data_IF_671344651955
#
_entry.id   IF_671344651955
#
_cell.length_a   1.000
_cell.length_b   1.000
_cell.length_c   1.000
_cell.angle_alpha   90.00
_cell.angle_beta   90.00
_cell.angle_gamma   90.00
#
_symmetry.space_group_name_H-M   'P 1'
#
loop_
_entity.id
_entity.type
_entity.pdbx_description
1 polymer ?
#
# COMPACT_ATOMS: atom_id res chain seq x y z
N UNK A 1 17.93 4.45 6.36
CA UNK A 1 16.33 4.27 5.92
C UNK A 1 16.07 3.16 6.74
N UNK A 2 14.89 2.92 7.04
CA UNK A 2 13.91 2.04 7.33
C UNK A 2 13.62 1.33 5.64
N UNK A 3 13.57 0.16 5.99
CA UNK A 3 12.91 -1.13 4.68
C UNK A 3 12.41 -1.59 5.02
N UNK A 4 11.03 -1.68 4.37
CA UNK A 4 9.55 -2.27 4.10
C UNK A 4 9.64 -3.12 3.02
N UNK A 5 9.17 -4.27 3.34
CA UNK A 5 9.25 -5.64 1.70
C UNK A 5 7.40 -5.43 1.93
N UNK A 6 7.02 -5.11 0.66
CA UNK A 6 5.32 -5.52 0.20
C UNK A 6 5.13 -6.79 -0.32
N UNK A 7 4.33 -7.27 0.72
CA UNK A 7 3.99 -8.89 0.51
C UNK A 7 2.64 -8.69 -0.04
N UNK A 8 2.45 -9.26 -1.25
CA UNK A 8 0.99 -9.45 -1.68
C UNK A 8 0.52 -10.36 -2.16
N UNK A 9 0.57 -11.37 -1.08
CA UNK A 9 -0.29 -12.96 -0.58
C UNK A 9 -0.08 -13.54 -2.58
N UNK A 10 1.56 -13.96 -3.08
CA UNK A 10 1.13 -13.82 -4.52
C UNK A 10 0.50 -15.53 -4.57
N UNK A 11 -0.65 -15.57 -5.76
CA UNK A 11 -1.19 -16.47 -5.97
C UNK A 11 -0.71 -17.01 -7.52
N UNK A 12 -0.02 -18.15 -7.42
CA UNK A 12 0.92 -18.99 -8.53
C UNK A 12 -0.83 -18.60 -9.72
N UNK A 13 -0.03 -17.90 -10.71
CA UNK A 13 -0.59 -17.86 -12.42
C UNK A 13 -0.02 -18.94 -13.20
N UNK A 14 -1.18 -19.76 -14.36
CA UNK A 14 -1.15 -20.72 -15.01
C UNK A 14 -0.40 -19.47 -16.47
N UNK A 15 -1.23 -20.65 -17.03
CA UNK A 15 -1.48 -20.12 -19.22
C UNK A 15 -2.62 -19.91 -18.99
N UNK A 16 -3.41 -20.93 -18.05
CA UNK A 16 -5.16 -21.04 -17.74
C UNK A 16 -5.80 -19.65 -17.44
N UNK A 17 -5.06 -19.54 -16.54
CA UNK A 17 -5.98 -17.99 -15.93
C UNK A 17 -6.15 -16.66 -16.77
N UNK A 18 -7.69 -16.10 -16.40
CA UNK A 18 -7.85 -15.31 -17.30
C UNK A 18 -7.00 -14.13 -16.84
N UNK A 19 -6.65 -13.61 -17.89
CA UNK A 19 -5.87 -12.06 -17.69
C UNK A 19 -6.63 -11.12 -17.55
N UNK A 20 -7.94 -10.80 -17.61
CA UNK A 20 -9.10 -9.60 -17.33
C UNK A 20 -9.11 -9.74 -16.34
N UNK A 21 -9.17 -8.64 -15.58
CA UNK A 21 -10.06 -7.96 -14.29
C UNK A 21 -11.41 -7.86 -14.72
N UNK A 22 -12.53 -8.41 -13.97
CA UNK A 22 -12.05 -8.74 -12.07
C UNK A 22 -12.16 -10.84 -13.25
N UNK A 23 -10.95 -11.01 -12.40
CA UNK A 23 -10.87 -13.12 -12.61
C UNK A 23 -12.03 -13.34 -12.33
N UNK A 24 -12.66 -14.67 -12.84
CA UNK A 24 -13.40 -15.20 -12.38
C UNK A 24 -13.24 -16.43 -11.37
N UNK A 25 -14.10 -16.37 -10.47
CA UNK A 25 -13.80 -17.20 -9.14
C UNK A 25 -13.18 -18.63 -9.23
N UNK A 26 -14.25 -18.69 -10.74
CA UNK A 26 -13.52 -20.36 -10.67
C UNK A 26 -12.46 -20.79 -11.19
N UNK A 27 -11.82 -19.84 -11.82
CA UNK A 27 -10.25 -20.17 -11.35
C UNK A 27 -9.42 -20.36 -10.46
N UNK A 28 -9.75 -19.92 -9.37
CA UNK A 28 -9.18 -20.26 -8.40
C UNK A 28 -9.12 -21.98 -7.59
N UNK A 29 -7.77 -21.96 -7.35
CA UNK A 29 -7.80 -23.58 -6.73
C UNK A 29 -7.49 -23.31 -5.49
N UNK A 30 -7.93 -23.92 -4.72
CA UNK A 30 -8.30 -23.73 -2.82
C UNK A 30 -6.75 -23.91 -2.19
N UNK A 31 -5.76 -25.36 -3.51
CA UNK A 31 -4.50 -25.62 -2.66
C UNK A 31 -3.39 -24.71 -3.02
N UNK A 32 -3.87 -24.19 -4.26
CA UNK A 32 -2.47 -22.73 -4.94
C UNK A 32 -3.16 -22.28 -3.43
N UNK A 33 -4.12 -21.73 -3.79
CA UNK A 33 -4.74 -20.09 -2.30
C UNK A 33 -3.76 -20.81 -1.38
N UNK A 34 -3.92 -21.88 -0.45
CA UNK A 34 -3.60 -22.19 0.64
C UNK A 34 -2.42 -22.19 0.80
N UNK A 35 -1.45 -22.57 -0.40
CA UNK A 35 0.26 -22.88 -0.35
C UNK A 35 0.57 -21.14 -0.47
N UNK A 36 -0.03 -20.15 -1.15
CA UNK A 36 0.27 -18.45 -1.44
C UNK A 36 0.03 -17.87 -0.08
N UNK A 37 -1.15 -18.32 1.14
CA UNK A 37 -1.23 -18.05 2.66
C UNK A 37 0.27 -18.65 3.20
N UNK A 38 0.70 -20.14 3.38
CA UNK A 38 2.21 -20.31 3.66
C UNK A 38 3.30 -19.52 3.24
N UNK A 39 3.45 -19.37 2.30
CA UNK A 39 4.43 -18.67 1.66
C UNK A 39 4.09 -17.25 2.20
N UNK A 40 3.78 -17.00 2.45
CA UNK A 40 3.32 -15.25 3.17
C UNK A 40 3.85 -15.44 3.90
N UNK A 41 3.80 -16.58 5.24
CA UNK A 41 4.28 -16.64 6.50
C UNK A 41 5.92 -16.94 6.21
N UNK A 42 6.40 -17.71 5.21
CA UNK A 42 7.50 -17.99 5.36
C UNK A 42 8.40 -16.88 4.74
N UNK A 43 7.59 -15.97 3.90
CA UNK A 43 8.59 -14.58 3.31
C UNK A 43 8.60 -13.75 4.67
N UNK A 44 7.30 -13.39 5.59
CA UNK A 44 7.69 -12.53 6.36
C UNK A 44 8.74 -13.30 7.51
N UNK A 45 8.98 -14.81 7.38
CA UNK A 45 9.84 -15.00 8.23
C UNK A 45 11.58 -14.66 7.71
N UNK A 46 11.18 -14.86 6.51
CA UNK A 46 12.44 -14.53 5.77
C UNK A 46 12.72 -13.28 5.99
N UNK A 47 12.49 -12.34 4.98
CA UNK A 47 13.22 -10.54 5.16
C UNK A 47 12.92 -10.23 6.87
N UNK A 48 12.29 -10.68 8.20
CA UNK A 48 12.94 -10.42 9.25
C UNK A 48 13.86 -10.59 9.54
N UNK A 49 14.55 -12.02 8.94
CA UNK A 49 15.77 -12.88 9.43
C UNK A 49 17.14 -12.03 8.42
N UNK A 50 16.45 -11.43 7.29
CA UNK A 50 17.53 -10.34 6.42
C UNK A 50 17.77 -9.16 7.03
N UNK A 51 16.88 -8.57 8.32
CA UNK A 51 16.77 -7.27 8.73
C UNK A 51 16.12 -6.32 8.27
N UNK A 52 15.22 -6.83 7.39
CA UNK A 52 13.74 -5.62 7.04
C UNK A 52 12.86 -5.08 8.47
N UNK A 53 13.23 -4.00 8.49
CA UNK A 53 12.19 -3.18 9.74
C UNK A 53 10.52 -3.65 9.32
N UNK A 54 10.02 -3.55 8.34
CA UNK A 54 8.62 -3.70 8.62
C UNK A 54 8.28 -4.96 7.38
N UNK A 55 7.24 -5.07 7.11
CA UNK A 55 6.35 -6.04 6.00
C UNK A 55 5.24 -5.37 6.13
N UNK A 56 4.75 -5.18 4.58
CA UNK A 56 3.33 -4.13 4.33
C UNK A 56 2.46 -5.31 3.55
N UNK A 57 1.61 -4.56 3.60
CA UNK A 57 0.08 -5.40 3.16
C UNK A 57 -0.76 -4.00 2.36
N UNK A 58 -1.74 -4.53 1.23
CA UNK A 58 -2.66 -3.55 1.13
C UNK A 58 -3.58 -4.52 0.77
N UNK A 59 -5.07 -3.62 0.58
CA UNK A 59 -6.38 -4.54 0.00
C UNK A 59 -6.31 -4.24 -1.31
N UNK A 60 -6.52 -5.49 -2.25
CA UNK A 60 -6.91 -5.69 -3.69
C UNK A 60 -7.99 -6.82 -3.60
N UNK A 61 -8.61 -7.08 -4.44
CA UNK A 61 -10.09 -7.60 -5.22
C UNK A 61 -9.99 -7.81 -6.24
N UNK A 62 -10.23 -9.14 -6.71
CA UNK A 62 -11.32 -9.72 -7.70
C UNK A 62 -9.88 -10.39 -8.34
N UNK A 63 -8.64 -10.28 -8.34
CA UNK A 63 -7.69 -10.76 -8.86
C UNK A 63 -5.98 -11.44 -8.22
N UNK A 64 -5.78 -12.45 -8.70
CA UNK A 64 -4.56 -13.71 -8.08
C UNK A 64 -3.29 -12.27 -8.29
N UNK A 65 -3.40 -11.27 -8.29
CA UNK A 65 -2.19 -10.57 -8.46
C UNK A 65 -1.76 -10.45 -6.78
N UNK A 66 -2.65 -9.77 -6.08
CA UNK A 66 -2.67 -9.62 -4.65
C UNK A 66 -3.49 -10.61 -3.83
N UNK A 67 -3.15 -11.46 -3.34
CA UNK A 67 -4.57 -12.34 -2.04
C UNK A 67 -5.03 -11.55 -0.51
N UNK A 68 -5.00 -10.19 -0.64
CA UNK A 68 -5.04 -10.03 0.67
C UNK A 68 -6.19 -8.99 0.46
N UNK A 69 -7.46 -9.55 0.45
CA UNK A 69 -8.63 -8.77 0.41
C UNK A 69 -9.23 -8.35 1.87
N UNK A 70 -8.61 -8.80 3.04
CA UNK A 70 -8.29 -7.96 4.19
C UNK A 70 -7.19 -8.20 4.87
N UNK A 71 -6.43 -6.95 4.80
CA UNK A 71 -4.74 -6.78 5.31
C UNK A 71 -5.26 -6.17 6.27
N UNK A 72 -6.30 -6.82 7.64
CA UNK A 72 -6.14 -7.08 9.24
C UNK A 72 -6.26 -8.32 9.36
N UNK A 73 -6.84 -9.40 8.69
CA UNK A 73 -6.83 -10.54 8.76
C UNK A 73 -5.54 -11.26 8.79
N UNK A 74 -4.95 -10.56 7.37
CA UNK A 74 -3.70 -11.00 6.89
C UNK A 74 -2.63 -10.79 7.78
N UNK A 75 -2.71 -9.43 8.13
CA UNK A 75 -1.77 -9.07 9.39
C UNK A 75 -1.64 -9.68 10.57
N UNK A 76 -2.81 -10.47 11.71
CA UNK A 76 -2.93 -11.86 11.98
C UNK A 76 -2.77 -13.08 12.07
N UNK A 77 -2.49 -13.21 10.99
CA UNK A 77 -2.05 -14.43 10.18
C UNK A 77 -0.70 -14.47 10.27
N UNK A 78 0.02 -13.11 9.91
CA UNK A 78 1.36 -13.43 9.87
C UNK A 78 2.24 -13.22 11.31
N UNK A 79 1.04 -12.29 12.02
CA UNK A 79 1.72 -11.40 13.83
C UNK A 79 1.42 -12.52 14.59
N UNK A 80 0.97 -14.04 14.48
CA UNK A 80 0.71 -15.24 14.80
C UNK A 80 2.09 -16.21 15.16
N UNK A 81 2.04 -15.53 13.90
CA UNK A 81 3.43 -17.00 13.55
C UNK A 81 4.98 -16.78 13.44
N UNK A 82 5.00 -14.65 13.43
CA UNK A 82 6.30 -14.51 12.79
C UNK A 82 6.48 -12.99 14.12
N UNK A 83 8.00 -13.20 14.75
CA UNK A 83 8.14 -12.12 15.84
C UNK A 83 8.82 -11.00 15.44
N UNK A 84 9.37 -9.55 15.99
CA UNK A 84 10.28 -8.99 15.59
C UNK A 84 10.03 -7.96 14.37
N UNK A 85 9.21 -8.42 13.40
CA UNK A 85 9.00 -7.38 12.61
C UNK A 85 8.06 -6.67 12.61
N UNK A 86 7.82 -5.57 12.29
CA UNK A 86 6.46 -4.56 12.68
C UNK A 86 5.60 -5.00 11.20
N UNK A 87 4.11 -4.85 11.21
CA UNK A 87 3.44 -5.20 10.21
C UNK A 87 3.00 -3.93 9.89
N UNK A 88 2.95 -3.21 8.52
CA UNK A 88 2.21 -2.29 7.86
C UNK A 88 1.12 -2.42 7.23
N UNK A 89 -0.31 -2.30 7.16
CA UNK A 89 -1.02 -2.61 6.85
C UNK A 89 -1.39 -0.87 5.77
N UNK A 90 -1.06 -0.75 4.99
CA UNK A 90 -0.88 0.10 3.31
C UNK A 90 -1.78 -0.03 2.49
N UNK A 91 -3.27 -0.46 2.60
CA UNK A 91 -3.71 0.07 3.82
C UNK A 91 -5.30 -0.55 3.99
N UNK A 92 -5.86 -0.36 4.49
CA UNK A 92 -7.56 -0.65 3.93
C UNK A 92 -8.28 0.55 3.48
N UNK A 93 -9.42 0.37 2.40
CA UNK A 93 -10.13 0.96 1.57
C UNK A 93 -11.16 1.73 2.20
N UNK A 94 -11.02 2.48 2.94
CA UNK A 94 -11.57 3.62 4.26
C UNK A 94 -13.06 3.91 3.19
N UNK A 95 -13.48 4.03 1.96
CA UNK A 95 -14.48 4.63 1.47
C UNK A 95 -15.53 2.85 0.77
N UNK A 96 -14.78 1.76 0.98
CA UNK A 96 -15.50 0.88 0.77
C UNK A 96 -15.67 0.01 1.84
N UNK A 97 -15.32 0.38 3.32
CA UNK A 97 -15.38 -0.29 3.98
C UNK A 97 -16.82 0.44 5.38
N UNK A 98 -16.96 -0.14 6.34
CA UNK A 98 -17.70 0.53 7.98
C UNK A 98 -16.46 1.05 8.32
N UNK A 99 -16.59 2.75 8.52
CA UNK A 99 -15.32 3.18 8.84
C UNK A 99 -15.17 2.83 10.67
N UNK A 100 -16.65 2.48 11.47
CA UNK A 100 -15.66 1.93 13.01
C UNK A 100 -15.83 0.60 13.25
N UNK A 101 -15.84 -0.48 12.21
CA UNK A 101 -15.12 -1.52 12.09
C UNK A 101 -14.00 -1.46 11.76
N UNK A 102 -13.22 -0.82 10.74
CA UNK A 102 -11.85 -0.33 10.39
C UNK A 102 -11.03 -0.10 11.76
N UNK A 103 -11.96 1.00 12.81
CA UNK A 103 -10.88 1.34 13.74
C UNK A 103 -10.92 -0.15 15.02
N UNK A 104 -11.48 -0.58 14.52
CA UNK A 104 -12.06 -1.76 16.02
C UNK A 104 -10.93 -2.82 15.55
N UNK A 105 -11.09 -3.29 14.27
CA UNK A 105 -10.42 -4.56 13.95
C UNK A 105 -8.84 -3.77 14.22
N UNK A 106 -8.25 -2.18 13.80
CA UNK A 106 -6.96 -2.14 13.73
C UNK A 106 -6.35 -1.84 15.28
N UNK A 107 -7.85 -1.59 16.18
CA UNK A 107 -7.46 -1.31 17.63
C UNK A 107 -7.43 -2.35 18.36
N UNK A 108 -8.04 -3.90 18.14
CA UNK A 108 -7.92 -5.22 18.03
C UNK A 108 -6.15 -5.55 17.99
N UNK A 109 -5.81 -5.43 16.60
CA UNK A 109 -4.56 -5.39 16.19
C UNK A 109 -3.43 -4.91 17.15
N UNK A 110 -3.45 -3.04 17.71
CA UNK A 110 -2.70 -2.96 18.07
C UNK A 110 -2.98 -3.43 19.62
N UNK A 111 -4.01 -3.53 20.03
CA UNK A 111 -4.37 -3.74 21.52
C UNK A 111 -3.20 -6.24 21.50
N UNK A 112 -3.72 -6.26 21.00
CA UNK A 112 -3.09 -8.19 21.05
C UNK A 112 -1.23 -7.68 20.44
N UNK A 113 -0.99 -6.79 20.17
CA UNK A 113 1.26 -6.70 19.85
C UNK A 113 1.16 -5.07 19.51
N UNK A 114 0.83 -4.56 21.08
CA UNK A 114 0.99 -2.67 20.79
C UNK A 114 2.28 -2.80 20.18
N UNK A 115 2.46 -1.49 19.40
CA UNK A 115 3.66 -1.00 18.68
C UNK A 115 3.77 -1.69 17.63
N UNK A 116 3.15 -2.65 17.11
CA UNK A 116 3.81 -3.51 16.36
C UNK A 116 3.96 -3.37 14.53
N UNK A 117 1.90 -3.02 14.62
CA UNK A 117 1.46 -2.03 13.76
C UNK A 117 1.74 -0.85 13.18
N UNK A 118 1.53 -0.70 12.17
CA UNK A 118 1.47 0.96 11.39
C UNK A 118 0.09 0.56 10.28
N UNK A 119 -0.40 1.76 10.38
CA UNK A 119 -1.80 1.68 9.75
C UNK A 119 -2.05 2.97 8.57
N UNK A 120 -2.05 2.64 7.37
CA UNK A 120 -1.82 3.42 6.29
C UNK A 120 -3.59 3.85 6.25
N UNK A 121 -4.15 4.68 6.26
CA UNK A 121 -5.75 4.56 5.54
C UNK A 121 -5.34 5.52 3.85
N UNK A 122 -6.21 4.40 3.35
CA UNK A 122 -6.07 4.53 1.57
C UNK A 122 -7.83 4.98 1.03
N UNK A 123 -7.82 5.81 0.07
CA UNK A 123 -8.75 5.62 -0.89
C UNK A 123 -9.55 4.45 -1.77
N UNK A 124 -8.33 3.63 -1.94
CA UNK A 124 -8.52 2.53 -3.23
C UNK A 124 -8.17 3.46 -4.39
N UNK A 125 -8.38 2.15 -5.51
CA UNK A 125 -8.11 2.11 -6.93
C UNK A 125 -8.97 2.07 -7.62
N UNK A 126 -9.27 2.47 -8.85
CA UNK A 126 -10.93 2.01 -9.82
C UNK A 126 -11.17 1.06 -9.38
N UNK A 127 -10.49 -0.28 -9.45
CA UNK A 127 -10.86 -1.53 -9.34
C UNK A 127 -11.87 -1.84 -7.99
N UNK A 128 -11.00 -1.44 -7.10
CA UNK A 128 -11.76 -1.26 -6.07
C UNK A 128 -13.38 -0.22 -5.79
N UNK A 129 -13.56 0.79 -6.53
CA UNK A 129 -14.47 1.31 -6.83
C UNK A 129 -15.70 0.39 -7.50
N UNK A 130 -15.02 -0.68 -8.35
CA UNK A 130 -16.10 -1.57 -9.46
C UNK A 130 -16.45 -2.33 -8.11
N UNK A 131 -15.78 -2.71 -7.90
CA UNK A 131 -15.94 -4.01 -7.06
C UNK A 131 -16.97 -4.10 -6.25
N UNK A 132 -16.81 -2.27 -5.13
CA UNK A 132 -18.11 -1.79 -4.15
C UNK A 132 -19.04 -0.94 -4.67
N UNK A 133 -19.04 -0.86 -5.50
CA UNK A 133 -19.85 0.13 -6.38
C UNK A 133 -19.58 1.40 -6.05
N UNK A 134 -18.38 2.04 -5.51
CA UNK A 134 -18.34 3.37 -5.18
C UNK A 134 -18.59 4.67 -6.17
N UNK A 135 -19.20 5.33 -6.21
CA UNK A 135 -19.00 6.33 -6.81
C UNK A 135 -17.73 7.60 -6.82
N UNK A 136 -16.90 7.31 -8.01
CA UNK A 136 -15.34 7.71 -7.82
C UNK A 136 -15.82 9.42 -7.39
N UNK A 137 -16.59 10.49 -7.56
CA UNK A 137 -16.72 11.53 -7.43
C UNK A 137 -16.64 11.93 -6.23
N UNK A 138 -17.25 11.07 -5.32
CA UNK A 138 -17.73 11.25 -3.84
C UNK A 138 -16.55 9.87 -2.71
N UNK A 139 -15.87 9.81 -4.12
CA UNK A 139 -14.79 8.67 -2.95
C UNK A 139 -13.72 9.48 -2.02
N UNK A 140 -13.26 10.74 -2.27
CA UNK A 140 -12.52 11.56 -1.76
C UNK A 140 -12.80 11.92 -0.37
N UNK A 141 -14.37 12.86 -0.98
CA UNK A 141 -15.46 13.07 0.51
C UNK A 141 -15.28 11.88 1.42
N UNK A 142 -15.86 11.05 1.14
CA UNK A 142 -16.16 9.75 1.66
C UNK A 142 -15.00 8.82 2.79
N UNK A 143 -13.72 9.02 1.73
CA UNK A 143 -12.63 8.74 2.25
C UNK A 143 -12.08 9.90 4.08
N UNK A 144 -12.33 10.80 3.56
CA UNK A 144 -11.99 12.18 4.39
C UNK A 144 -13.06 11.80 5.68
N UNK A 145 -13.92 11.81 5.47
CA UNK A 145 -15.23 11.22 6.40
C UNK A 145 -14.94 10.39 7.23
N UNK A 146 -14.50 9.35 6.73
CA UNK A 146 -14.41 8.19 7.15
C UNK A 146 -13.12 8.05 8.07
N UNK A 147 -12.04 8.32 6.89
CA UNK A 147 -10.50 8.79 8.09
C UNK A 147 -10.99 9.99 9.50
N UNK A 148 -11.53 10.20 9.10
CA UNK A 148 -12.04 11.44 10.52
C UNK A 148 -12.63 10.71 11.78
N UNK A 149 -13.73 10.26 11.31
CA UNK A 149 -14.38 8.82 12.01
C UNK A 149 -13.66 7.96 13.23
N UNK A 150 -12.95 7.64 12.24
CA UNK A 150 -11.17 6.04 12.79
C UNK A 150 -10.71 7.08 13.19
N UNK A 151 -10.39 7.86 13.33
CA UNK A 151 -9.62 9.09 14.28
C UNK A 151 -9.92 9.48 15.33
N UNK A 152 -11.23 9.77 15.54
CA UNK A 152 -12.35 10.06 16.70
C UNK A 152 -12.64 9.17 17.60
N UNK A 153 -12.69 8.00 16.49
CA UNK A 153 -13.23 6.64 17.67
C UNK A 153 -12.13 6.26 18.44
N UNK A 154 -10.58 6.59 17.78
CA UNK A 154 -9.65 6.35 18.80
C UNK A 154 -9.37 7.08 19.78
N UNK A 155 -9.50 8.57 19.52
CA UNK A 155 -9.22 9.21 20.72
C UNK A 155 -10.29 9.86 21.14
N UNK A 156 -11.35 9.57 21.31
CA UNK A 156 -12.64 10.62 22.07
C UNK A 156 -13.06 8.82 22.87
N UNK A 157 -13.07 9.34 24.33
CA UNK A 157 -13.01 8.06 25.71
C UNK A 157 -14.38 7.71 26.27
N UNK A 158 -15.50 8.65 25.73
CA UNK A 158 -17.04 9.33 25.93
C UNK A 158 -17.59 8.38 24.77
N UNK A 159 -18.73 7.86 24.60
CA UNK A 159 -19.65 7.81 23.59
C UNK A 159 -20.12 8.97 22.53
N UNK A 160 -19.88 8.60 21.57
CA UNK A 160 -20.74 9.94 20.63
C UNK A 160 -21.46 9.71 19.42
N UNK A 161 -22.15 10.59 18.80
CA UNK A 161 -22.70 10.64 17.72
C UNK A 161 -22.22 10.94 16.75
N UNK A 162 -22.72 10.50 15.16
CA UNK A 162 -21.70 11.15 13.88
C UNK A 162 -22.82 11.51 13.36
N UNK A 163 -23.18 12.48 12.48
CA UNK A 163 -23.65 12.81 11.33
C UNK A 163 -22.92 13.84 10.33
N UNK A 164 -22.38 12.76 9.78
CA UNK A 164 -21.74 13.17 8.23
C UNK A 164 -22.46 12.80 7.02
N UNK A 165 -22.09 13.17 5.87
CA UNK A 165 -22.41 13.03 4.94
C UNK A 165 -22.47 12.03 4.22
N UNK A 166 -21.96 10.83 4.69
CA UNK A 166 -21.85 9.50 4.30
C UNK A 166 -21.80 8.07 5.29
N UNK A 167 -21.50 9.04 6.51
CA UNK A 167 -21.70 8.09 7.64
C UNK A 167 -22.38 8.85 8.56
N UNK A 168 -23.40 7.92 9.16
CA UNK A 168 -24.14 8.36 10.00
C UNK A 168 -24.85 7.37 11.48
N UNK A 169 -24.00 7.31 12.86
CA UNK A 169 -24.13 7.05 13.58
C UNK A 169 -24.86 7.41 15.07
N UNK A 170 -25.51 6.70 15.40
CA UNK A 170 -26.28 7.35 16.57
C UNK A 170 -25.58 7.27 17.72
N UNK A 171 -24.67 6.42 18.20
CA UNK A 171 -23.44 6.36 18.88
C UNK A 171 -22.56 5.53 18.23
N UNK A 172 -21.37 5.91 19.24
CA UNK A 172 -19.81 5.31 18.32
C UNK A 172 -19.12 5.57 20.41
N UNK A 173 -18.92 4.03 20.31
CA UNK A 173 -18.14 3.97 21.52
C UNK A 173 -17.08 2.23 20.99
N UNK A 174 -16.19 2.23 20.59
CA UNK A 174 -15.06 1.13 20.57
C UNK A 174 -14.61 0.31 21.08
N UNK A 175 -14.51 -0.58 21.33
CA UNK A 175 -13.97 -1.63 22.07
C UNK A 175 -13.39 -2.97 21.74
N UNK A 176 -12.34 -2.92 21.72
CA UNK A 176 -11.34 -2.25 22.54
C UNK A 176 -10.86 -1.16 21.67
N UNK A 177 -10.04 0.06 22.85
CA UNK A 177 -9.14 0.93 21.92
C UNK A 177 -7.63 0.78 21.71
N UNK A 178 -6.95 1.27 21.08
CA UNK A 178 -5.39 1.31 20.79
C UNK A 178 -4.93 1.93 22.32
N UNK A 179 -3.91 0.88 22.33
CA UNK A 179 -3.09 1.31 23.47
C UNK A 179 -1.98 2.25 23.45
N UNK A 180 -1.83 2.55 22.06
CA UNK A 180 -0.76 3.63 21.62
C UNK A 180 -1.35 5.12 22.15
N UNK A 181 -0.89 6.05 22.45
CA UNK A 181 -0.84 7.48 22.66
C UNK A 181 -0.63 8.56 22.08
N UNK A 182 -0.79 9.28 21.36
CA UNK A 182 -2.05 9.47 21.06
C UNK A 182 -3.21 8.81 20.16
N UNK A 183 -2.05 7.89 19.42
CA UNK A 183 -2.53 6.80 18.55
C UNK A 183 -1.45 6.12 17.97
N UNK A 184 -2.15 4.87 17.53
CA UNK A 184 -1.05 4.07 16.46
C UNK A 184 -0.36 4.97 15.61
N UNK A 185 0.97 4.33 14.76
CA UNK A 185 1.74 4.99 14.09
C UNK A 185 0.91 4.88 12.60
N UNK A 186 0.58 6.20 11.88
CA UNK A 186 -0.44 6.17 10.98
C UNK A 186 -0.45 7.15 10.08
N UNK A 187 -0.69 6.77 8.62
CA UNK A 187 -0.12 7.37 7.44
C UNK A 187 -1.33 8.03 6.86
N UNK A 188 -1.67 8.91 6.41
CA UNK A 188 -2.57 9.17 4.96
C UNK A 188 -1.50 8.68 3.71
N UNK A 189 -2.79 7.95 2.80
CA UNK A 189 -1.73 7.06 1.65
C UNK A 189 -2.18 7.86 0.54
N UNK A 190 -1.60 8.79 -0.10
CA UNK A 190 -1.81 8.92 -1.72
C UNK A 190 -0.47 10.66 -1.70
N UNK A 191 -1.05 10.88 -3.06
CA UNK A 191 0.43 11.88 -3.73
C UNK A 191 -0.86 13.09 -4.29
N UNK A 192 -2.02 13.04 -3.91
CA UNK A 192 -2.33 14.20 -4.60
C UNK A 192 -2.27 15.20 -3.20
N UNK A 193 -2.76 16.66 -3.84
CA UNK A 193 -2.44 17.63 -2.45
C UNK A 193 -3.41 17.77 -1.29
N UNK A 194 -4.95 16.82 -1.53
CA UNK A 194 -5.37 16.39 -0.81
C UNK A 194 -5.21 15.45 0.62
N UNK A 195 -4.56 14.77 -0.38
CA UNK A 195 -4.24 13.35 0.70
C UNK A 195 -2.90 14.14 1.88
N UNK A 196 -2.00 14.64 1.11
CA UNK A 196 -0.92 15.89 1.68
C UNK A 196 -2.03 16.71 2.92
N UNK A 197 -1.97 17.27 2.70
CA UNK A 197 -3.47 18.42 3.43
C UNK A 197 -4.00 17.53 4.53
N UNK A 198 -4.56 16.68 4.52
CA UNK A 198 -5.22 15.30 4.94
C UNK A 198 -4.27 15.47 6.21
N UNK A 199 -3.37 14.38 5.82
CA UNK A 199 -2.13 14.17 6.74
C UNK A 199 -1.39 15.36 7.41
N UNK A 200 -1.39 16.44 7.23
CA UNK A 200 -0.77 17.67 7.79
C UNK A 200 -1.48 17.70 8.49
N UNK A 201 -3.11 18.17 8.23
CA UNK A 201 -3.93 18.47 9.32
C UNK A 201 -4.10 17.86 10.64
N UNK A 202 -4.05 16.67 10.33
CA UNK A 202 -4.25 15.78 11.42
C UNK A 202 -2.98 14.90 12.11
N UNK A 203 -1.85 15.88 11.44
CA UNK A 203 -0.70 14.60 12.56
C UNK A 203 -0.30 13.93 12.14
N UNK A 204 -0.21 12.90 10.98
CA UNK A 204 -0.33 12.23 10.35
C UNK A 204 1.09 11.73 9.46
N UNK A 205 1.70 10.88 9.33
CA UNK A 205 2.43 10.56 7.99
C UNK A 205 1.86 10.12 6.98
N UNK A 206 2.98 10.46 5.71
CA UNK A 206 2.30 10.87 4.66
C UNK A 206 2.75 9.65 3.91
N UNK A 207 2.20 8.23 3.28
CA UNK A 207 2.80 7.23 2.17
C UNK A 207 2.50 7.77 0.67
N UNK A 208 3.33 7.99 -0.13
CA UNK A 208 3.59 8.01 -1.23
C UNK A 208 3.62 6.40 -2.64
N UNK A 209 3.57 6.83 -3.49
CA UNK A 209 3.65 5.72 -4.21
C UNK A 209 3.77 5.42 -5.83
N UNK A 210 4.74 5.00 -6.71
CA UNK A 210 4.89 4.39 -7.87
C UNK A 210 4.68 5.69 -8.90
N UNK A 211 5.64 6.47 -8.43
CA UNK A 211 5.78 8.09 -8.77
C UNK A 211 7.32 7.99 -9.29
N UNK A 212 7.77 9.11 -10.14
CA UNK A 212 9.16 9.28 -10.34
C UNK A 212 9.29 10.13 -9.08
N UNK A 213 10.92 9.78 -8.53
CA UNK A 213 11.24 10.75 -7.72
C UNK A 213 10.70 12.18 -7.84
N UNK A 214 10.92 13.21 -8.95
CA UNK A 214 10.45 14.54 -8.58
C UNK A 214 8.96 14.63 -8.77
N UNK A 215 8.16 13.96 -8.90
CA UNK A 215 6.73 13.84 -8.67
C UNK A 215 6.02 13.22 -7.14
N UNK A 216 7.28 12.21 -6.53
CA UNK A 216 7.16 12.00 -5.29
C UNK A 216 7.79 13.58 -4.61
N UNK A 217 8.85 13.85 -4.84
CA UNK A 217 9.68 14.87 -4.00
C UNK A 217 8.24 16.44 -4.17
N UNK A 218 7.97 16.03 -5.16
CA UNK A 218 6.77 17.62 -5.60
C UNK A 218 5.71 17.28 -4.22
N UNK A 219 5.08 16.21 -4.01
CA UNK A 219 4.13 15.60 -3.01
C UNK A 219 4.55 16.30 -1.64
N UNK A 220 5.94 15.57 -1.62
CA UNK A 220 5.92 15.37 0.20
C UNK A 220 6.77 17.35 0.11
N UNK A 221 7.02 17.69 -0.73
CA UNK A 221 7.80 19.03 -0.54
C UNK A 221 5.91 19.92 -0.11
N UNK A 222 5.41 19.19 -0.79
CA UNK A 222 3.31 20.24 -0.71
C UNK A 222 3.09 19.73 1.01
N UNK A 223 3.35 18.18 1.29
CA UNK A 223 3.01 18.00 2.48
C UNK A 223 3.77 18.92 3.64
N UNK A 224 4.88 18.62 3.40
CA UNK A 224 5.64 19.62 4.75
C UNK A 224 5.69 20.55 4.70
N UNK A 225 5.21 21.87 3.72
CA UNK A 225 4.56 22.72 3.73
C UNK A 225 3.17 23.00 4.62
N UNK A 226 2.13 22.41 4.30
CA UNK A 226 1.70 22.00 4.66
C UNK A 226 1.55 21.72 6.56
N UNK A 227 2.29 21.11 6.92
CA UNK A 227 2.96 20.55 8.24
C UNK A 227 2.98 21.93 8.97
N UNK A 228 4.09 22.73 8.74
CA UNK A 228 4.78 23.70 8.55
C UNK A 228 3.76 24.61 9.04
N UNK A 229 2.41 25.32 8.10
CA UNK A 229 1.51 25.97 8.21
C UNK A 229 0.50 25.38 9.45
N UNK A 230 0.53 24.10 10.00
CA UNK A 230 -0.37 23.48 11.12
C UNK A 230 0.50 23.57 12.12
N UNK A 231 1.84 23.88 12.29
CA UNK A 231 2.70 24.19 13.51
C UNK A 231 3.73 22.89 13.83
N UNK A 232 3.82 22.08 12.76
CA UNK A 232 4.62 21.12 13.28
C UNK A 232 5.33 20.47 11.74
N UNK A 233 6.67 19.74 12.47
CA UNK A 233 7.66 19.71 11.56
C UNK A 233 7.68 17.87 11.32
N UNK A 234 7.41 17.25 9.85
CA UNK A 234 7.53 16.13 9.67
C UNK A 234 9.04 15.38 9.79
N UNK A 235 8.96 14.42 10.59
CA UNK A 235 10.24 13.68 10.06
C UNK A 235 10.55 12.38 9.13
N UNK A 236 11.42 12.25 8.78
CA UNK A 236 11.87 11.31 7.64
C UNK A 236 10.99 9.85 7.99
N UNK A 237 11.37 9.42 9.15
CA UNK A 237 10.23 8.42 9.33
C UNK A 237 8.69 8.34 8.79
N UNK A 238 8.19 9.89 8.75
CA UNK A 238 7.23 10.32 8.24
C UNK A 238 6.29 10.25 7.04
N UNK A 239 7.22 9.60 6.46
CA UNK A 239 7.15 9.20 4.54
C UNK A 239 7.39 8.30 4.35
N UNK A 240 6.55 8.00 3.78
CA UNK A 240 6.49 6.18 2.83
C UNK A 240 6.72 6.53 1.86
N UNK A 241 7.85 5.79 1.06
CA UNK A 241 7.94 5.87 -0.51
C UNK A 241 7.65 4.06 -1.14
N UNK A 242 6.77 4.09 -1.28
CA UNK A 242 6.17 2.74 -1.85
C UNK A 242 6.71 2.71 -3.76
N UNK A 243 7.50 1.77 -3.71
CA UNK A 243 8.47 1.99 -5.38
C UNK A 243 8.12 0.25 -5.74
N UNK A 244 7.94 0.22 -7.05
CA UNK A 244 8.86 -1.21 -7.99
C UNK A 244 9.94 -1.31 -7.88
N UNK A 245 11.23 -2.16 -8.27
CA UNK A 245 12.59 -2.29 -8.18
C UNK A 245 12.44 -3.62 -8.81
N UNK A 246 13.80 -3.42 -9.85
CA UNK A 246 14.32 -4.51 -10.51
C UNK A 246 15.66 -4.63 -10.31
N UNK A 247 15.88 -5.78 -9.54
CA UNK A 247 17.10 -5.91 -8.77
C UNK A 247 17.73 -7.00 -9.66
N UNK A 248 19.19 -6.48 -10.15
CA UNK A 248 19.50 -8.27 -10.75
C UNK A 248 20.98 -7.90 -10.10
N UNK A 249 22.18 -9.08 -10.71
CA UNK A 249 23.24 -9.50 -9.50
C UNK A 249 24.34 -8.04 -10.36
N UNK A 250 23.72 -7.70 -11.71
CA UNK A 250 24.22 -6.48 -12.25
C UNK A 250 23.39 -5.57 -12.83
N UNK A 251 24.46 -4.28 -13.34
CA UNK A 251 23.09 -3.57 -13.90
C UNK A 251 22.85 -3.86 -15.33
N UNK A 252 23.30 -4.82 -16.04
CA UNK A 252 23.33 -5.54 -17.69
C UNK A 252 21.88 -6.49 -16.95
N UNK A 253 22.35 -7.41 -16.33
CA UNK A 253 20.93 -7.96 -15.85
C UNK A 253 19.64 -7.17 -15.21
N UNK A 254 19.50 -6.39 -14.99
CA UNK A 254 18.52 -5.46 -14.12
C UNK A 254 17.94 -4.61 -15.46
N UNK A 255 18.79 -4.21 -16.23
CA UNK A 255 18.37 -3.38 -17.61
C UNK A 255 17.62 -4.49 -18.65
N UNK A 256 18.02 -5.67 -18.62
CA UNK A 256 17.38 -6.69 -19.54
C UNK A 256 16.48 -6.94 -19.19
N UNK A 257 15.73 -7.12 -17.61
CA UNK A 257 14.83 -7.44 -16.97
C UNK A 257 13.84 -6.45 -17.22
N UNK A 258 14.15 -5.17 -17.28
CA UNK A 258 13.48 -3.82 -17.68
C UNK A 258 12.80 -3.79 -18.93
N UNK A 259 13.80 -4.17 -19.72
CA UNK A 259 13.06 -4.06 -21.21
C UNK A 259 12.31 -5.25 -21.68
N UNK A 260 12.31 -6.50 -20.91
CA UNK A 260 11.12 -7.86 -20.59
C UNK A 260 10.04 -7.52 -20.14
N UNK A 261 10.25 -6.55 -19.08
CA UNK A 261 8.78 -5.69 -18.74
C UNK A 261 8.17 -4.73 -19.47
N UNK A 262 8.91 -3.77 -19.95
CA UNK A 262 8.73 -2.85 -21.45
C UNK A 262 7.52 -3.87 -22.18
N UNK A 263 8.22 -5.11 -22.80
CA UNK A 263 7.42 -5.27 -23.50
C UNK A 263 6.77 -6.50 -23.07
N UNK A 264 6.06 -6.48 -21.97
CA UNK A 264 5.01 -7.72 -21.07
C UNK A 264 3.72 -6.48 -20.99
N UNK A 265 2.55 -7.15 -21.48
CA UNK A 265 1.59 -6.85 -20.94
C UNK A 265 0.77 -6.23 -19.83
N UNK A 266 0.21 -5.29 -19.26
CA UNK A 266 -0.24 -5.41 -18.26
C UNK A 266 -1.00 -6.38 -17.66
N UNK A 267 -0.66 -7.06 -16.07
CA UNK A 267 -0.96 -7.79 -15.61
C UNK A 267 -2.79 -7.48 -15.30
N UNK A 268 -3.61 -8.32 -15.54
CA UNK A 268 -4.67 -8.24 -15.12
C UNK A 268 -5.47 -7.07 -15.61
N UNK A 269 -5.81 -6.29 -16.76
CA UNK A 269 -6.08 -4.90 -16.91
C UNK A 269 -7.85 -5.05 -16.72
N UNK A 270 -8.35 -3.99 -16.63
CA UNK A 270 -9.80 -4.03 -16.34
C UNK A 270 -10.31 -4.21 -17.62
N UNK A 271 -11.23 -5.57 -17.63
CA UNK A 271 -12.07 -5.52 -18.65
C UNK A 271 -12.47 -4.58 -19.92
N UNK A 272 -12.71 -4.36 -20.68
CA UNK A 272 -12.90 -3.64 -21.71
C UNK A 272 -14.40 -3.05 -21.71
N UNK A 273 -15.52 -4.07 -21.06
CA UNK A 273 -16.28 -3.25 -20.69
C UNK A 273 -16.72 -2.49 -19.82
N UNK A 274 -15.83 -3.21 -18.75
CA UNK A 274 -16.10 -2.28 -17.45
C UNK A 274 -15.11 -1.50 -17.56
N UNK A 275 -14.30 -1.05 -18.40
CA UNK A 275 -13.31 0.06 -18.74
C UNK A 275 -14.38 1.21 -19.16
N UNK A 276 -14.83 0.85 -20.13
CA UNK A 276 -16.00 1.78 -20.99
C UNK A 276 -17.59 2.22 -20.16
N UNK A 277 -17.50 1.36 -18.82
CA UNK A 277 -18.72 1.79 -17.91
C UNK A 277 -18.18 2.61 -17.09
N UNK A 278 -16.65 2.72 -16.70
CA UNK A 278 -16.03 3.58 -16.05
C UNK A 278 -15.72 4.81 -16.40
N UNK A 279 -16.09 5.01 -17.76
CA UNK A 279 -15.23 6.24 -18.59
C UNK A 279 -16.54 6.46 -19.04
N UNK A 280 -17.42 5.96 -19.70
CA UNK A 280 -18.75 6.62 -19.52
C UNK A 280 -20.06 6.97 -18.28
N UNK A 281 -19.37 6.76 -16.72
CA UNK A 281 -19.73 7.06 -15.60
C UNK A 281 -18.93 8.48 -15.27
N UNK A 282 -17.58 8.45 -15.54
CA UNK A 282 -16.86 9.77 -15.57
C UNK A 282 -17.60 11.06 -16.22
N UNK A 283 -17.60 10.51 -17.32
CA UNK A 283 -18.50 11.88 -18.35
C UNK A 283 -19.79 11.72 -17.66
N UNK A 284 -20.69 10.83 -17.49
CA UNK A 284 -21.76 11.64 -16.86
C UNK A 284 -21.80 12.59 -15.49
N UNK A 285 -20.70 12.33 -15.09
CA UNK A 285 -20.79 12.93 -13.45
C UNK A 285 -19.33 13.84 -13.10
N UNK A 286 -19.18 14.28 -14.72
CA UNK A 286 -17.91 15.70 -14.99
C UNK A 286 -18.42 16.60 -15.93
N UNK A 287 -18.92 17.63 -15.27
CA UNK A 287 -18.69 18.32 -16.53
C UNK A 287 -17.48 19.46 -16.99
N UNK A 288 -16.26 18.27 -16.98
CA UNK A 288 -15.44 18.61 -17.06
C UNK A 288 -14.42 17.23 -17.87
N UNK A 289 -13.38 17.73 -18.67
CA UNK A 289 -12.39 16.51 -19.48
C UNK A 289 -12.11 15.22 -18.22
N UNK A 290 -12.61 14.56 -18.58
CA UNK A 290 -12.76 13.05 -17.94
C UNK A 290 -10.65 12.74 -18.25
N UNK A 291 -10.11 12.34 -17.08
CA UNK A 291 -8.52 12.19 -16.66
C UNK A 291 -8.82 10.28 -17.19
N UNK A 292 -8.19 9.79 -18.58
CA UNK A 292 -8.58 8.63 -18.52
C UNK A 292 -8.41 7.68 -17.23
N UNK A 293 -9.59 6.98 -16.78
CA UNK A 293 -8.74 5.58 -16.11
C UNK A 293 -7.49 5.28 -16.09
N UNK A 294 -6.98 4.60 -15.15
CA UNK A 294 -5.63 4.04 -15.30
C UNK A 294 -5.42 2.68 -15.90
N UNK A 295 -6.45 2.24 -16.51
CA UNK A 295 -6.90 1.15 -17.13
C UNK A 295 -5.45 0.53 -18.02
N UNK A 296 -5.06 -0.57 -17.52
CA UNK A 296 -3.87 -1.22 -18.59
C UNK A 296 -2.41 -0.65 -17.96
N UNK A 297 -2.34 0.32 -17.46
CA UNK A 297 -0.69 0.63 -17.34
C UNK A 297 0.00 -0.77 -16.17
N UNK A 298 1.29 -0.38 -16.76
CA UNK A 298 2.63 -1.30 -16.24
C UNK A 298 3.08 -0.31 -14.86
N UNK A 299 2.79 -0.38 -13.76
CA UNK A 299 3.55 0.48 -12.95
C UNK A 299 4.35 0.98 -12.98
N UNK A 300 4.94 1.81 -13.11
CA UNK A 300 6.51 2.56 -13.40
C UNK A 300 7.75 1.55 -12.58
N UNK A 301 8.64 1.35 -12.85
CA UNK A 301 9.99 1.05 -12.40
C UNK A 301 10.22 2.41 -11.67
N UNK A 302 10.82 2.41 -10.20
CA UNK A 302 11.15 3.41 -9.27
C UNK A 302 12.68 3.44 -9.29
N UNK A 303 13.30 2.00 -9.52
CA UNK A 303 14.95 1.95 -9.09
C UNK A 303 14.94 0.20 -10.01
N UNK A 304 16.54 0.79 -10.89
CA UNK A 304 16.17 -0.41 -11.82
C UNK A 304 18.22 -0.47 -11.65
N UNK A 305 18.58 -1.53 -11.19
CA UNK A 305 20.01 -2.05 -11.66
C UNK A 305 20.78 -3.18 -10.64
N UNK A 306 22.22 -2.89 -10.54
CA UNK A 306 22.53 -4.15 -9.62
C UNK A 306 22.62 -3.03 -8.20
N UNK A 307 23.15 -3.74 -7.19
CA UNK A 307 23.04 -3.24 -5.85
C UNK A 307 23.68 -1.59 -5.34
N UNK A 308 25.18 -1.55 -6.34
CA UNK A 308 25.81 -0.59 -6.70
C UNK A 308 25.17 0.80 -6.93
N UNK A 309 23.89 0.57 -8.23
CA UNK A 309 23.13 1.27 -9.08
C UNK A 309 22.05 1.85 -8.21
N UNK A 310 21.42 0.54 -7.11
CA UNK A 310 20.52 0.90 -6.59
C UNK A 310 20.53 1.52 -5.00
N UNK A 311 22.02 1.32 -4.66
CA UNK A 311 22.25 1.85 -3.31
C UNK A 311 22.04 3.81 -3.90
N UNK A 312 22.52 3.78 -5.03
CA UNK A 312 22.76 4.98 -5.15
C UNK A 312 21.58 6.22 -5.67
N UNK A 313 20.46 5.07 -6.36
CA UNK A 313 19.29 5.91 -6.57
C UNK A 313 18.37 5.53 -5.34
N UNK A 314 18.44 4.77 -4.31
CA UNK A 314 17.71 5.13 -2.75
C UNK A 314 18.16 5.98 -2.03
N UNK A 315 19.92 6.28 -2.13
CA UNK A 315 20.47 7.55 -1.73
C UNK A 315 19.73 8.99 -1.98
N UNK A 316 19.28 9.17 -3.58
CA UNK A 316 18.98 9.66 -4.13
C UNK A 316 17.63 10.08 -3.86
N UNK A 317 16.50 9.30 -3.17
CA UNK A 317 15.25 9.38 -3.05
C UNK A 317 15.42 10.29 -1.64
N UNK A 318 16.47 9.53 -1.00
CA UNK A 318 16.11 9.79 0.31
C UNK A 318 16.73 11.51 0.74
N UNK A 319 17.27 11.58 -0.53
CA UNK A 319 17.78 13.44 -0.50
C UNK A 319 16.67 14.34 -1.09
N UNK A 320 16.27 13.20 -2.05
CA UNK A 320 15.52 14.48 -2.92
C UNK A 320 13.67 14.61 -2.41
N UNK A 321 12.95 13.42 -2.36
CA UNK A 321 12.10 13.13 -1.14
C UNK A 321 11.73 12.81 -0.06
N UNK A 322 13.31 12.98 1.01
CA UNK A 322 13.03 12.95 2.06
C UNK A 322 12.89 11.75 2.87
N UNK A 323 12.44 10.39 2.15
CA UNK A 323 11.91 9.48 2.95
C UNK A 323 13.19 8.88 3.77
N UNK A 324 11.90 8.52 5.02
CA UNK A 324 12.57 7.41 6.26
C UNK A 324 12.47 5.78 6.01
N UNK A 325 11.21 6.01 5.10
CA UNK A 325 11.06 4.33 5.00
C UNK A 325 10.62 4.03 3.76
N UNK A 326 11.40 3.17 3.03
CA UNK A 326 11.47 2.64 1.72
C UNK A 326 10.38 0.75 1.69
N UNK A 327 9.52 1.51 0.90
CA UNK A 327 8.34 0.32 0.87
C UNK A 327 8.50 -0.82 -0.15
N UNK A 328 9.39 -1.74 -0.70
CA UNK A 328 9.63 -1.93 -1.70
C UNK A 328 8.77 -3.40 -2.53
N UNK A 329 8.67 -3.50 -3.35
CA UNK A 329 8.12 -4.51 -4.26
C UNK A 329 8.75 -4.59 -5.19
N UNK A 330 9.43 -6.09 -5.20
CA UNK A 330 10.33 -6.58 -6.15
C UNK A 330 9.77 -7.37 -6.97
N UNK A 331 9.75 -6.54 -8.52
CA UNK A 331 9.33 -7.15 -9.37
C UNK A 331 10.68 -7.90 -10.30
N UNK A 332 9.95 -9.13 -10.90
CA UNK A 332 10.76 -10.09 -11.52
C UNK A 332 9.57 -10.42 -13.32
N UNK A 333 9.62 -9.56 -13.99
CA UNK A 333 9.32 -9.82 -15.07
C UNK A 333 8.67 -11.16 -15.33
N UNK A 334 8.37 -12.14 -15.15
CA UNK A 334 7.94 -13.49 -15.72
C UNK A 334 7.85 -14.73 -15.28
N UNK A 335 8.11 -14.52 -13.42
CA UNK A 335 8.31 -15.23 -12.47
C UNK A 335 6.82 -14.99 -11.33
N UNK A 336 5.78 -16.08 -12.09
CA UNK A 336 5.59 -16.42 -10.10
C UNK A 336 5.96 -17.36 -9.57
N UNK A 337 7.25 -17.63 -9.68
CA UNK A 337 8.21 -18.15 -8.77
C UNK A 337 8.99 -17.37 -7.36
N UNK A 338 8.05 -18.34 -6.49
CA UNK A 338 8.42 -17.97 -4.96
C UNK A 338 9.89 -17.94 -4.69
N UNK A 339 10.38 -18.65 -5.53
CA UNK A 339 12.01 -19.28 -5.48
C UNK A 339 12.59 -17.64 -6.06
N UNK A 340 12.51 -17.79 -7.52
CA UNK A 340 13.18 -15.94 -7.76
C UNK A 340 13.30 -14.80 -6.63
N UNK A 341 11.49 -14.76 -6.24
CA UNK A 341 11.64 -13.61 -5.31
C UNK A 341 12.43 -13.58 -4.02
N UNK A 342 13.17 -15.02 -3.70
CA UNK A 342 13.95 -15.15 -2.42
C UNK A 342 14.91 -14.78 -2.61
N UNK A 343 14.88 -15.52 -3.99
CA UNK A 343 17.09 -14.76 -4.06
C UNK A 343 16.98 -13.19 -4.15
N UNK A 344 16.48 -12.48 -4.76
CA UNK A 344 15.94 -11.37 -4.94
C UNK A 344 16.28 -10.51 -3.92
N UNK A 345 15.15 -10.65 -2.58
CA UNK A 345 14.86 -10.24 -1.36
C UNK A 345 16.64 -11.13 -0.62
N UNK A 346 17.01 -11.50 -0.94
CA UNK A 346 18.63 -12.23 -0.09
C UNK A 346 19.59 -11.21 -0.62
N UNK A 347 20.01 -11.38 -2.01
CA UNK A 347 20.75 -10.38 -2.64
C UNK A 347 20.60 -8.66 -2.14
N UNK A 348 19.19 -8.22 -2.17
CA UNK A 348 18.54 -7.05 -1.44
C UNK A 348 19.53 -7.00 0.20
N UNK A 349 18.97 -7.47 1.14
CA UNK A 349 19.08 -8.16 2.25
C UNK A 349 20.57 -8.16 2.67
N UNK A 350 21.43 -8.64 1.59
CA UNK A 350 22.83 -8.60 1.59
C UNK A 350 23.63 -7.74 1.38
N UNK A 351 23.08 -7.31 -0.06
CA UNK A 351 23.68 -6.45 -1.00
C UNK A 351 23.74 -4.95 -0.63
N UNK A 352 22.49 -4.70 -0.17
CA UNK A 352 21.80 -3.01 -0.48
C UNK A 352 21.62 -2.62 0.93
N UNK A 353 20.65 -3.08 1.96
CA UNK A 353 20.53 -3.14 3.14
C UNK A 353 21.32 -2.42 3.78
N UNK A 354 22.42 -3.29 3.96
CA UNK A 354 23.54 -2.54 5.13
C UNK A 354 23.65 -1.42 4.78
N UNK A 355 23.77 -1.08 3.36
CA UNK A 355 24.39 0.31 2.70
C UNK A 355 23.25 1.29 2.61
N UNK A 356 22.38 1.17 3.13
CA UNK A 356 21.07 2.48 3.12
C UNK A 356 20.84 2.99 4.27
N UNK A 357 20.99 1.38 5.58
CA UNK A 357 20.54 2.09 6.76
C UNK A 357 21.34 3.61 7.45
N UNK A 358 22.46 3.94 6.96
CA UNK A 358 23.47 4.81 7.90
C UNK A 358 22.95 6.07 6.99
N UNK A 359 22.17 6.26 6.06
CA UNK A 359 21.43 7.09 5.15
C UNK A 359 20.54 8.17 5.44
#
# INVERSE_FOLDING_TARGET
>A
MKVSFFETGRYPVNSDTPREWPVPSAAYDPEAGAKAYRAMVERARFVQKLGFDWISLSEHHYSPRILTPSPPLSAAHIASQVDGIKIALLGPIVPASNPIRVAEELAMLDTMQPGRFVFGLLRGTTNEYLSYDLNPKEARERTDEGMELILKAWAEPQPFGWQGRYFQYRTVSIWPRPPQSPRPETYALGVSAEASEFAARHHLGLGVSYGSIDLMAQATGYYRERCAEYGWEPGPDDIIYRCNMILGETDEEADAALERRKSAQAPFPIAANLARALIDQDRRNVGGEARPANVGRVLPISFCGGPERVIKQLRQAREQIGVGVVDISLTDPGSGDTGAMMEKLELFGKKVLPHIREV
#
